data_IF_885845153672
#
_entry.id   IF_885845153672
#
_cell.length_a   1.000
_cell.length_b   1.000
_cell.length_c   1.000
_cell.angle_alpha   90.00
_cell.angle_beta   90.00
_cell.angle_gamma   90.00
#
_symmetry.space_group_name_H-M   'P 1'
#
loop_
_entity.id
_entity.type
_entity.pdbx_description
1 polymer ?
#
# COMPACT_ATOMS: atom_id res chain seq x y z
N UNK A 1 5.30 13.52 13.23
CA UNK A 1 5.60 12.31 12.66
C UNK A 1 7.21 12.40 12.71
N UNK A 2 7.36 11.13 13.24
CA UNK A 2 9.02 10.42 13.94
C UNK A 2 9.91 10.79 12.74
N UNK A 3 10.51 11.16 12.66
CA UNK A 3 12.18 10.60 12.06
C UNK A 3 12.99 10.04 12.46
N UNK A 4 13.75 9.24 11.09
CA UNK A 4 14.57 7.96 11.02
C UNK A 4 15.81 8.55 10.54
N UNK A 5 16.72 9.08 10.66
CA UNK A 5 18.32 9.30 10.43
C UNK A 5 18.83 9.12 9.12
N UNK A 6 18.53 8.00 8.55
CA UNK A 6 18.75 7.61 7.17
C UNK A 6 17.65 7.38 6.07
N UNK A 7 16.79 8.17 6.30
CA UNK A 7 15.50 8.45 5.48
C UNK A 7 15.41 9.44 4.98
N UNK A 8 15.36 9.99 3.91
CA UNK A 8 15.06 11.36 3.12
C UNK A 8 13.86 11.51 2.97
N UNK A 9 13.07 12.75 4.00
CA UNK A 9 11.59 12.85 4.31
C UNK A 9 11.41 13.93 3.41
N UNK A 10 12.40 15.09 2.39
CA UNK A 10 12.41 15.60 1.54
C UNK A 10 12.63 15.15 0.21
N UNK A 11 12.64 13.98 -0.04
CA UNK A 11 12.42 13.21 -1.36
C UNK A 11 10.92 13.79 -1.77
N UNK A 12 11.02 14.17 -3.09
CA UNK A 12 10.13 14.47 -3.76
C UNK A 12 10.16 13.92 -5.12
N UNK A 13 9.04 13.34 -5.41
CA UNK A 13 9.35 12.38 -6.93
C UNK A 13 8.79 13.57 -8.00
N UNK A 14 9.54 14.11 -8.66
CA UNK A 14 9.23 15.24 -10.24
C UNK A 14 7.86 14.66 -11.03
N UNK A 15 7.45 13.34 -10.75
CA UNK A 15 6.28 13.43 -11.32
C UNK A 15 5.83 11.87 -10.97
N UNK A 16 4.27 11.87 -10.66
CA UNK A 16 3.54 10.36 -10.32
C UNK A 16 3.48 9.46 -11.34
N UNK A 17 2.97 10.03 -12.77
CA UNK A 17 3.25 9.24 -13.85
C UNK A 17 3.92 8.44 -14.68
N UNK A 18 5.29 9.04 -14.64
CA UNK A 18 6.42 8.58 -15.02
C UNK A 18 7.18 7.43 -14.71
N UNK A 19 7.33 6.09 -15.41
CA UNK A 19 7.97 4.61 -14.71
C UNK A 19 9.12 4.83 -14.90
N UNK A 20 9.51 4.21 -13.49
CA UNK A 20 11.51 5.20 -13.26
C UNK A 20 12.08 3.61 -14.00
N UNK A 21 11.47 2.30 -14.06
CA UNK A 21 12.42 1.27 -15.22
C UNK A 21 11.06 0.31 -15.23
N UNK A 22 11.46 -0.60 -16.36
CA UNK A 22 10.40 -1.48 -16.99
C UNK A 22 9.65 -2.69 -16.12
N UNK A 23 10.31 -2.83 -14.76
CA UNK A 23 9.44 -3.27 -13.79
C UNK A 23 8.50 -2.62 -12.95
N UNK A 24 8.49 -1.28 -13.06
CA UNK A 24 7.73 -0.21 -12.35
C UNK A 24 6.59 -0.27 -13.55
N UNK A 25 6.61 -0.48 -14.50
CA UNK A 25 5.85 -0.27 -15.76
C UNK A 25 4.85 -1.80 -15.72
N UNK A 26 5.86 -3.16 -15.49
CA UNK A 26 4.92 -3.91 -15.74
C UNK A 26 3.70 -4.26 -14.34
N UNK A 27 4.51 -3.96 -12.92
CA UNK A 27 3.26 -3.79 -12.43
C UNK A 27 2.67 -2.53 -12.04
N UNK A 28 2.89 -1.91 -12.35
CA UNK A 28 1.68 -0.44 -11.88
C UNK A 28 0.06 -0.15 -11.99
N UNK A 29 -0.17 -1.08 -13.22
CA UNK A 29 -1.34 -1.30 -13.00
C UNK A 29 -1.93 -2.89 -12.64
N UNK A 30 -1.25 -3.65 -12.13
CA UNK A 30 -1.87 -4.62 -11.42
C UNK A 30 -2.13 -4.51 -10.00
N UNK A 31 -3.40 -4.92 -9.89
CA UNK A 31 -4.08 -4.31 -8.58
C UNK A 31 -3.58 -5.71 -7.29
N UNK A 32 -3.36 -6.99 -7.87
CA UNK A 32 -2.97 -7.93 -7.20
C UNK A 32 -1.76 -8.55 -6.20
N UNK A 33 -1.63 -7.79 -4.72
CA UNK A 33 -0.24 -8.28 -3.98
C UNK A 33 0.37 -9.12 -4.25
N UNK A 34 -0.62 -10.56 -4.33
CA UNK A 34 0.57 -11.73 -4.37
C UNK A 34 0.82 -11.68 -5.99
N UNK A 35 0.33 -11.17 -7.42
CA UNK A 35 0.30 -11.62 -8.36
C UNK A 35 1.92 -10.25 -8.39
N UNK A 36 1.94 -9.08 -8.03
CA UNK A 36 2.87 -8.01 -8.19
C UNK A 36 4.32 -8.93 -8.22
N UNK A 37 3.95 -9.55 -6.38
CA UNK A 37 5.13 -10.34 -6.35
C UNK A 37 5.87 -11.63 -7.15
N UNK A 38 4.97 -12.09 -7.63
CA UNK A 38 5.25 -12.88 -8.36
C UNK A 38 6.08 -12.54 -10.04
N UNK A 39 5.27 -11.39 -10.61
CA UNK A 39 6.05 -10.78 -11.32
C UNK A 39 7.47 -10.13 -11.46
N UNK A 40 7.80 -9.57 -10.08
CA UNK A 40 8.64 -8.94 -9.89
C UNK A 40 10.12 -10.03 -9.80
N UNK A 41 9.36 -11.24 -9.23
CA UNK A 41 10.33 -12.80 -8.69
C UNK A 41 11.00 -13.35 -10.37
N UNK A 42 9.83 -13.47 -11.43
CA UNK A 42 10.06 -13.94 -12.43
C UNK A 42 10.97 -12.69 -13.33
N UNK A 43 10.83 -11.20 -13.18
CA UNK A 43 11.67 -10.57 -13.74
C UNK A 43 13.30 -10.22 -13.12
N UNK A 44 12.83 -10.09 -11.73
CA UNK A 44 14.64 -10.17 -11.19
C UNK A 44 15.16 -11.99 -11.33
N UNK A 45 14.17 -12.85 -11.58
CA UNK A 45 15.36 -13.73 -12.02
C UNK A 45 15.31 -13.77 -13.33
N UNK A 46 15.11 -13.23 -14.29
CA UNK A 46 15.70 -12.77 -15.50
C UNK A 46 14.75 -14.23 -16.59
N UNK A 47 13.53 -14.56 -15.69
CA UNK A 47 12.59 -15.87 -16.83
C UNK A 47 11.02 -14.90 -16.46
N UNK A 48 11.02 -13.68 -16.75
CA UNK A 48 9.49 -13.12 -17.30
C UNK A 48 8.72 -13.54 -18.54
N UNK A 49 9.93 -14.29 -19.41
CA UNK A 49 9.53 -14.83 -20.45
C UNK A 49 8.25 -16.12 -20.47
N UNK A 50 8.59 -16.83 -19.27
CA UNK A 50 7.51 -18.00 -18.80
C UNK A 50 6.48 -17.76 -18.53
N UNK A 51 6.40 -16.42 -17.57
CA UNK A 51 5.81 -15.71 -16.68
C UNK A 51 3.53 -16.38 -17.37
N UNK A 52 3.32 -17.08 -16.81
CA UNK A 52 1.80 -16.85 -17.34
C UNK A 52 1.04 -15.97 -17.93
N UNK A 53 0.26 -15.89 -18.68
CA UNK A 53 -0.02 -14.48 -18.95
C UNK A 53 -1.35 -13.90 -18.10
N UNK A 54 -1.96 -14.60 -16.95
CA UNK A 54 -2.97 -14.47 -16.25
C UNK A 54 -2.20 -13.74 -15.29
N UNK A 55 -1.00 -13.79 -14.79
CA UNK A 55 -0.02 -13.13 -13.80
C UNK A 55 0.09 -11.45 -14.04
N UNK A 56 0.26 -11.53 -15.76
CA UNK A 56 0.65 -10.01 -16.36
C UNK A 56 -0.69 -9.54 -16.66
N UNK A 57 -1.74 -9.56 -16.63
CA UNK A 57 -2.98 -8.85 -17.18
C UNK A 57 -3.41 -7.98 -16.11
N UNK A 58 -3.57 -6.35 -16.24
CA UNK A 58 -3.85 -5.63 -15.49
C UNK A 58 -5.02 -6.13 -14.61
N UNK A 59 -5.79 -6.67 -14.92
CA UNK A 59 -7.03 -7.15 -14.21
C UNK A 59 -7.53 -8.58 -14.90
N UNK A 60 -8.16 -9.36 -13.88
CA UNK A 60 -8.95 -10.45 -13.51
C UNK A 60 -10.04 -10.60 -14.06
N UNK A 61 -10.64 -11.38 -14.81
CA UNK A 61 -11.84 -11.97 -14.56
C UNK A 61 -12.18 -12.89 -13.44
N UNK A 62 -13.52 -12.59 -13.49
CA UNK A 62 -14.13 -13.62 -11.97
C UNK A 62 -13.36 -15.11 -12.11
N UNK A 63 -13.47 -15.69 -13.06
CA UNK A 63 -12.91 -17.00 -13.06
C UNK A 63 -12.12 -16.79 -12.70
N UNK A 64 -10.82 -15.95 -13.78
CA UNK A 64 -9.73 -16.43 -13.24
C UNK A 64 -9.39 -16.15 -11.32
N UNK A 65 -10.29 -15.05 -10.86
CA UNK A 65 -10.27 -14.61 -9.32
C UNK A 65 -10.10 -15.81 -8.63
N UNK A 66 -11.44 -16.68 -8.86
CA UNK A 66 -12.34 -17.57 -8.40
C UNK A 66 -11.02 -18.92 -8.24
N UNK A 67 -10.57 -18.76 -9.36
CA UNK A 67 -9.20 -20.01 -9.91
C UNK A 67 -8.25 -19.63 -8.85
N UNK A 68 -7.51 -18.92 -8.62
CA UNK A 68 -6.74 -18.43 -8.00
C UNK A 68 -6.84 -18.32 -6.53
N UNK A 69 -7.84 -17.61 -6.47
CA UNK A 69 -8.74 -18.03 -4.96
C UNK A 69 -8.67 -19.68 -4.09
N UNK A 70 -8.76 -20.44 -5.21
CA UNK A 70 -8.97 -22.04 -4.58
C UNK A 70 -7.27 -22.28 -4.51
N UNK A 71 -6.55 -22.24 -5.01
CA UNK A 71 -5.17 -21.97 -4.81
C UNK A 71 -4.55 -21.52 -3.67
N UNK A 72 -4.68 -20.39 -3.10
CA UNK A 72 -4.98 -20.15 -2.02
C UNK A 72 -5.31 -18.63 -1.71
N UNK A 73 -5.94 -18.30 -0.36
CA UNK A 73 -6.85 -16.95 -0.53
C UNK A 73 -5.94 -15.89 -0.58
N UNK A 74 -5.00 -15.77 -0.34
CA UNK A 74 -4.29 -14.67 -0.33
C UNK A 74 -3.78 -13.89 -2.04
N UNK A 75 -4.55 -15.11 -2.84
CA UNK A 75 -4.86 -14.47 -4.63
C UNK A 75 -5.47 -13.91 -4.34
N UNK A 76 -6.74 -13.61 -3.69
CA UNK A 76 -7.82 -12.22 -3.44
C UNK A 76 -7.35 -11.13 -3.58
N UNK A 77 -6.11 -10.97 -2.37
CA UNK A 77 -5.66 -9.69 -2.04
C UNK A 77 -5.30 -8.60 -3.04
N UNK A 78 -5.78 -7.38 -2.81
CA UNK A 78 -5.89 -6.56 -4.36
C UNK A 78 -6.87 -6.79 -5.56
N UNK A 79 -7.04 -8.08 -5.88
CA UNK A 79 -7.90 -8.34 -7.06
C UNK A 79 -9.52 -7.64 -7.07
N UNK A 80 -9.70 -7.35 -6.27
CA UNK A 80 -11.21 -6.77 -5.99
C UNK A 80 -11.07 -5.45 -5.69
N UNK A 81 -9.78 -4.37 -5.74
CA UNK A 81 -9.63 -3.13 -5.74
C UNK A 81 -10.11 -2.44 -7.27
N UNK A 82 -11.02 -1.46 -6.84
CA UNK A 82 -11.58 -1.29 -8.52
C UNK A 82 -10.65 -0.49 -9.22
N UNK A 83 -10.61 -0.32 -10.76
CA UNK A 83 -9.79 -0.40 -11.42
C UNK A 83 -9.52 1.11 -11.68
N UNK A 84 -8.49 1.41 -12.13
CA UNK A 84 -7.70 2.62 -11.77
C UNK A 84 -8.43 3.39 -13.35
N UNK A 85 -8.77 5.10 -12.80
CA UNK A 85 -9.23 5.89 -13.30
C UNK A 85 -8.60 6.81 -14.48
N UNK A 86 -8.89 6.98 -15.35
CA UNK A 86 -8.00 7.82 -16.76
C UNK A 86 -6.90 9.15 -15.81
N UNK A 87 -5.77 8.76 -16.11
CA UNK A 87 -4.70 10.03 -15.17
C UNK A 87 -4.49 9.77 -13.63
N UNK A 88 -5.45 8.11 -13.43
CA UNK A 88 -5.11 7.63 -11.71
C UNK A 88 -3.28 6.59 -11.60
N UNK A 89 -3.12 6.81 -10.94
CA UNK A 89 -2.10 6.08 -10.44
C UNK A 89 -1.90 5.49 -9.15
N UNK A 90 -1.66 4.58 -8.69
CA UNK A 90 -1.45 4.21 -7.11
C UNK A 90 -0.15 4.84 -6.64
N UNK A 91 0.21 5.25 -5.78
CA UNK A 91 1.38 6.80 -5.32
C UNK A 91 2.16 5.66 -4.01
N UNK A 92 0.77 4.74 -2.88
CA UNK A 92 1.49 3.92 -2.09
C UNK A 92 0.37 2.81 -1.45
N UNK A 93 0.82 1.65 -1.26
CA UNK A 93 -0.32 0.75 -0.58
C UNK A 93 -0.17 0.41 0.70
N UNK A 94 -1.41 -0.27 0.86
CA UNK A 94 -1.13 -0.69 2.43
C UNK A 94 -1.56 -2.74 2.21
N UNK A 95 -0.83 -3.42 2.64
CA UNK A 95 -1.10 -4.36 2.47
C UNK A 95 -1.38 -5.17 4.30
N UNK A 96 -2.56 -6.18 4.30
CA UNK A 96 -2.55 -6.65 5.59
C UNK A 96 -2.01 -8.30 5.47
N UNK A 97 -1.89 -8.57 6.09
CA UNK A 97 -1.43 -10.13 6.53
C UNK A 97 -3.01 -10.73 7.09
N UNK A 98 -3.71 -10.39 6.13
CA UNK A 98 -5.26 -11.02 6.68
C UNK A 98 -4.95 -12.40 5.84
N UNK A 99 -6.22 -12.87 6.46
CA UNK A 99 -6.98 -14.22 5.78
C UNK A 99 -7.05 -14.33 4.25
N UNK A 100 -7.52 -13.09 3.67
CA UNK A 100 -7.63 -12.38 2.23
C UNK A 100 -6.48 -11.45 1.62
N UNK A 101 -5.49 -11.35 2.30
CA UNK A 101 -4.72 -10.29 1.88
C UNK A 101 -4.98 -9.05 1.35
N UNK A 102 -5.64 -8.41 2.35
CA UNK A 102 -6.52 -7.35 1.92
C UNK A 102 -5.59 -6.15 1.39
N UNK A 103 -6.38 -5.27 0.84
CA UNK A 103 -5.26 -3.97 0.29
C UNK A 103 -6.16 -2.82 0.09
N UNK A 104 -5.11 -1.89 0.89
CA UNK A 104 -5.68 -0.06 0.72
C UNK A 104 -5.23 0.44 -0.20
N UNK A 105 -5.81 0.98 -1.23
CA UNK A 105 -4.61 1.26 -2.46
C UNK A 105 -4.71 3.22 -2.22
N UNK A 106 -3.28 3.64 -1.98
CA UNK A 106 -3.75 5.00 -1.82
C UNK A 106 -3.00 5.81 -3.63
N UNK A 107 -4.37 6.60 -4.07
CA UNK A 107 -4.00 7.17 -5.74
C UNK A 107 -4.03 8.51 -5.61
N UNK A 108 -3.41 8.99 -6.84
CA UNK A 108 -3.42 10.44 -7.73
C UNK A 108 -3.91 10.53 -8.75
N UNK A 109 -4.56 11.49 -8.53
CA UNK A 109 -4.98 11.50 -10.41
C UNK A 109 -4.91 13.08 -10.54
N UNK A 110 -4.52 12.72 -12.00
CA UNK A 110 -4.14 14.60 -12.31
C UNK A 110 -5.20 14.97 -13.05
N UNK A 111 -5.96 16.33 -12.38
CA UNK A 111 -7.64 16.81 -13.21
C UNK A 111 -6.66 17.64 -14.24
N UNK A 112 -8.15 17.88 -14.99
CA UNK A 112 -8.06 19.00 -15.95
C UNK A 112 -7.26 20.50 -15.88
N UNK A 113 -7.02 20.67 -14.67
CA UNK A 113 -6.72 22.22 -14.28
C UNK A 113 -5.13 21.94 -13.70
N UNK A 114 -4.85 20.65 -13.91
CA UNK A 114 -2.74 20.24 -13.49
C UNK A 114 -3.28 19.95 -12.14
N UNK A 115 -4.00 19.80 -11.32
CA UNK A 115 -3.83 19.63 -9.91
C UNK A 115 -4.28 18.33 -9.36
N UNK A 116 -3.45 17.90 -8.51
CA UNK A 116 -3.23 16.60 -7.98
C UNK A 116 -4.42 16.56 -6.78
N UNK A 117 -5.45 15.06 -7.51
CA UNK A 117 -6.37 14.89 -6.35
C UNK A 117 -5.93 13.19 -5.71
N UNK A 118 -6.05 13.39 -4.73
CA UNK A 118 -5.56 11.86 -3.97
C UNK A 118 -7.22 11.33 -3.37
N UNK A 119 -6.78 10.05 -3.46
CA UNK A 119 -7.77 8.82 -2.95
C UNK A 119 -7.96 8.13 -2.72
N UNK A 120 -8.55 7.18 -1.58
CA UNK A 120 -7.98 5.81 -0.47
C UNK A 120 -9.41 5.24 -1.37
N UNK A 121 -8.81 3.89 -1.62
CA UNK A 121 -9.53 3.10 -1.90
C UNK A 121 -9.08 1.64 -1.26
N UNK A 122 -10.35 0.29 -1.00
CA UNK A 122 -10.31 -0.84 -0.54
C UNK A 122 -10.79 -1.50 -1.80
N UNK A 123 -10.73 -3.25 -1.02
CA UNK A 123 -11.43 -4.39 -1.40
C UNK A 123 -13.30 -3.91 -1.16
N UNK A 124 -13.67 -3.54 -0.04
CA UNK A 124 -15.07 -3.14 0.35
C UNK A 124 -15.06 -2.40 0.41
N UNK A 125 -15.15 -1.29 -0.56
CA UNK A 125 -15.71 -0.24 -1.12
C UNK A 125 -15.84 0.62 0.28
N UNK A 126 -15.01 0.65 1.48
CA UNK A 126 -15.06 1.60 2.18
C UNK A 126 -15.07 3.23 2.14
N UNK A 127 -15.39 3.85 3.14
CA UNK A 127 -15.58 5.04 2.99
C UNK A 127 -13.93 5.75 3.71
N UNK A 128 -13.58 6.85 3.39
CA UNK A 128 -12.60 7.30 3.98
C UNK A 128 -12.42 8.28 4.04
N UNK A 129 -12.14 9.34 5.36
CA UNK A 129 -11.37 10.35 5.58
C UNK A 129 -10.67 10.91 5.14
N UNK A 130 -10.01 11.83 3.78
CA UNK A 130 -8.51 12.14 3.76
C UNK A 130 -8.01 13.40 5.01
N UNK A 131 -7.12 13.47 4.95
CA UNK A 131 -6.14 14.25 5.91
C UNK A 131 -6.15 15.71 4.69
N UNK A 132 -6.46 15.41 3.09
CA UNK A 132 -6.31 16.43 2.21
C UNK A 132 -7.12 15.73 0.95
N UNK A 133 -7.33 16.21 0.47
CA UNK A 133 -7.61 15.80 -0.84
C UNK A 133 -7.47 16.12 -2.30
N UNK A 134 -6.46 17.15 -2.40
CA UNK A 134 -5.39 17.80 -3.23
C UNK A 134 -4.51 18.13 -2.91
N UNK A 135 -3.26 18.08 -4.15
CA UNK A 135 -2.10 19.18 -3.49
C UNK A 135 -1.85 19.93 -5.24
N UNK A 136 -0.96 20.58 -5.19
CA UNK A 136 -0.24 21.53 -6.45
C UNK A 136 0.94 20.82 -6.96
N UNK A 137 1.46 20.12 -6.58
CA UNK A 137 2.56 18.96 -6.40
C UNK A 137 2.94 17.78 -5.66
N UNK A 138 3.53 16.51 -6.18
CA UNK A 138 3.89 15.47 -5.82
C UNK A 138 3.60 15.81 -4.17
N UNK A 139 3.51 15.13 -3.07
CA UNK A 139 4.20 14.77 -2.40
C UNK A 139 5.67 14.60 -1.58
N UNK A 140 6.12 15.04 -0.87
CA UNK A 140 7.57 14.74 -0.31
C UNK A 140 6.98 13.34 0.62
N UNK A 141 8.04 12.58 0.69
CA UNK A 141 7.94 11.50 1.48
C UNK A 141 7.18 11.98 3.02
N UNK A 142 7.67 13.05 3.42
CA UNK A 142 7.18 13.32 4.51
C UNK A 142 5.41 13.66 4.49
N UNK A 143 5.47 14.65 3.55
CA UNK A 143 3.45 14.61 3.35
C UNK A 143 3.06 13.49 3.53
N UNK A 144 3.59 12.57 2.43
CA UNK A 144 2.72 11.22 1.88
C UNK A 144 2.61 10.27 3.36
N UNK A 145 3.68 10.63 4.30
CA UNK A 145 3.66 9.98 5.86
C UNK A 145 2.57 10.54 6.52
N UNK A 146 2.50 12.11 6.69
CA UNK A 146 1.51 12.97 7.23
C UNK A 146 0.18 12.50 6.40
N UNK A 147 -0.35 11.67 5.38
CA UNK A 147 -1.29 12.21 4.77
C UNK A 147 -1.62 10.52 5.28
N UNK A 148 -1.14 9.63 5.44
CA UNK A 148 -1.37 8.46 5.56
C UNK A 148 -1.74 7.98 7.26
N UNK A 149 -0.87 8.59 7.81
CA UNK A 149 -1.39 8.81 9.45
C UNK A 149 -2.20 9.58 9.88
N UNK A 150 -2.64 11.16 9.02
CA UNK A 150 -3.88 11.89 9.77
C UNK A 150 -5.43 11.82 8.65
N UNK A 151 -5.39 10.61 7.71
CA UNK A 151 -6.39 9.89 7.11
C UNK A 151 -6.62 8.62 8.00
N UNK A 152 -7.73 8.41 7.68
CA UNK A 152 -9.15 7.69 8.92
C UNK A 152 -10.12 6.86 7.78
N UNK A 153 -10.15 5.52 8.28
CA UNK A 153 -11.23 4.81 7.90
C UNK A 153 -12.69 5.46 9.25
N UNK A 154 -13.74 4.63 8.10
CA UNK A 154 -14.82 5.44 8.98
C UNK A 154 -15.12 4.53 10.04
N UNK A 155 -14.63 3.36 10.32
CA UNK A 155 -14.56 2.72 11.43
C UNK A 155 -13.47 2.61 12.79
N UNK A 156 -12.72 3.39 12.29
CA UNK A 156 -11.04 3.62 13.05
C UNK A 156 -10.33 4.79 13.02
N UNK A 157 -10.11 5.98 14.07
CA UNK A 157 -9.28 7.31 13.82
C UNK A 157 -8.31 6.69 14.61
N UNK A 158 -8.06 5.85 15.06
CA UNK A 158 -6.97 5.72 16.38
C UNK A 158 -5.49 4.58 15.29
N UNK A 159 -5.07 6.21 15.47
CA UNK A 159 -3.35 6.00 14.93
C UNK A 159 -3.36 5.85 13.29
N UNK A 160 -4.29 6.92 12.78
CA UNK A 160 -4.46 7.14 11.31
C UNK A 160 -4.47 5.78 10.32
N UNK A 161 -4.46 5.62 9.29
CA UNK A 161 -4.32 4.48 8.47
C UNK A 161 -3.33 3.32 8.57
N UNK A 162 -1.91 4.25 9.23
CA UNK A 162 -0.75 3.34 9.29
C UNK A 162 -0.91 2.34 10.57
N UNK A 163 -1.53 3.05 11.37
CA UNK A 163 -1.46 1.98 12.68
C UNK A 163 -2.68 1.33 12.87
N UNK A 164 -4.25 1.57 12.21
CA UNK A 164 -5.40 1.47 12.21
C UNK A 164 -5.50 0.05 12.93
N UNK A 165 -5.25 -0.84 11.86
CA UNK A 165 -5.32 -2.14 12.04
C UNK A 165 -4.43 -2.97 12.66
N UNK A 166 -3.59 -2.47 12.80
CA UNK A 166 -2.58 -3.33 14.31
C UNK A 166 -3.13 -2.76 15.23
N UNK A 167 -3.78 -1.42 15.78
CA UNK A 167 -4.24 -1.19 16.72
C UNK A 167 -5.23 -1.80 17.31
N UNK A 168 -6.50 -2.19 16.19
CA UNK A 168 -7.47 -2.86 16.41
C UNK A 168 -7.41 -4.15 16.76
N UNK A 169 -6.45 -5.11 16.09
CA UNK A 169 -5.70 -6.27 16.45
C UNK A 169 -4.96 -6.56 17.70
N UNK A 170 -4.70 -5.05 17.99
CA UNK A 170 -3.82 -5.31 19.29
C UNK A 170 -4.60 -5.80 20.75
N UNK A 171 -6.02 -5.39 20.53
CA UNK A 171 -6.83 -5.54 21.68
C UNK A 171 -7.32 -7.22 21.92
N UNK A 172 -7.11 -8.02 20.86
CA UNK A 172 -6.64 -9.32 21.16
C UNK A 172 -5.54 -10.57 20.88
N UNK A 173 -4.16 -9.68 20.57
CA UNK A 173 -3.45 -10.08 20.31
C UNK A 173 -2.03 -9.41 20.98
N UNK A 174 -0.86 -9.83 21.17
CA UNK A 174 0.12 -9.20 21.37
C UNK A 174 0.86 -8.02 20.30
N UNK A 175 1.06 -7.42 20.76
CA UNK A 175 1.74 -6.56 19.50
C UNK A 175 3.32 -6.97 19.09
N UNK A 176 3.90 -7.49 19.44
CA UNK A 176 4.93 -8.79 18.98
C UNK A 176 4.77 -9.34 17.59
N UNK A 177 3.25 -9.75 18.06
CA UNK A 177 2.97 -10.81 17.03
C UNK A 177 2.70 -9.99 15.90
N UNK A 178 2.45 -8.71 15.74
CA UNK A 178 1.78 -8.04 14.77
C UNK A 178 2.25 -6.86 14.36
N UNK A 179 3.93 -6.90 14.54
CA UNK A 179 4.90 -6.14 13.96
C UNK A 179 5.09 -6.72 12.28
N UNK A 180 4.71 -7.26 11.65
CA UNK A 180 4.80 -7.77 10.05
C UNK A 180 2.92 -7.64 9.79
N UNK A 181 1.78 -7.30 10.32
CA UNK A 181 0.59 -7.80 9.99
C UNK A 181 0.58 -6.26 9.32
N UNK A 182 0.92 -5.36 9.12
CA UNK A 182 0.61 -4.05 8.16
C UNK A 182 2.30 -4.11 7.17
N UNK A 183 2.20 -4.12 6.39
CA UNK A 183 3.00 -3.33 5.47
C UNK A 183 2.51 -2.47 4.51
N UNK A 184 3.60 -1.26 4.40
CA UNK A 184 2.79 -0.45 3.74
C UNK A 184 4.26 0.15 2.74
N UNK A 185 4.10 0.54 1.63
CA UNK A 185 5.01 0.50 0.70
C UNK A 185 4.72 1.40 -0.52
N UNK A 186 5.61 1.87 -1.52
CA UNK A 186 5.45 2.45 -2.67
C UNK A 186 6.55 2.11 -3.57
N UNK A 187 6.51 2.15 -5.05
CA UNK A 187 7.40 1.96 -5.84
C UNK A 187 7.46 3.46 -6.67
N UNK A 188 6.94 4.21 -6.15
CA UNK A 188 7.64 6.17 -6.45
C UNK A 188 8.31 6.64 -5.23
N UNK A 189 7.99 6.51 -4.08
CA UNK A 189 8.85 6.27 -2.61
C UNK A 189 9.57 5.04 -2.01
N UNK A 190 10.78 5.14 -2.31
CA UNK A 190 11.69 4.21 -1.91
C UNK A 190 11.76 3.63 -0.35
N UNK A 191 11.61 4.68 -0.11
CA UNK A 191 11.70 4.75 1.55
C UNK A 191 11.09 4.62 2.51
N UNK A 192 9.44 4.38 2.24
CA UNK A 192 8.30 4.33 2.74
C UNK A 192 8.39 3.33 3.79
N UNK A 193 8.79 1.83 2.99
CA UNK A 193 8.29 0.88 4.06
C UNK A 193 9.73 0.68 4.92
N UNK A 194 10.69 1.40 4.51
CA UNK A 194 11.97 1.67 5.83
C UNK A 194 11.07 2.77 7.06
N UNK A 195 10.34 3.91 6.44
CA UNK A 195 9.84 4.60 7.38
C UNK A 195 8.70 3.43 8.66
N UNK A 196 8.05 2.73 7.61
CA UNK A 196 6.70 2.31 8.25
C UNK A 196 7.41 0.87 9.02
N UNK A 197 8.34 0.11 8.49
CA UNK A 197 8.95 -0.84 9.61
C UNK A 197 10.07 -0.58 10.86
N UNK A 198 9.54 0.81 10.99
CA UNK A 198 10.72 1.58 12.04
C UNK A 198 9.10 1.67 13.39
N UNK A 199 8.79 2.32 12.64
CA UNK A 199 7.28 2.65 12.98
C UNK A 199 6.42 1.59 14.63
N UNK A 200 6.23 0.30 13.41
CA UNK A 200 5.82 -0.84 13.79
C UNK A 200 6.69 -1.34 14.58
N UNK A 201 7.79 -1.94 14.49
CA UNK A 201 9.20 -2.18 15.74
C UNK A 201 9.25 -1.48 16.91
N UNK A 202 8.72 0.22 17.05
CA UNK A 202 8.79 0.81 17.40
C UNK A 202 7.48 0.69 18.53
N UNK A 203 6.22 0.43 18.05
CA UNK A 203 5.19 0.24 18.36
C UNK A 203 4.82 -0.88 18.80
N UNK A 204 5.58 -1.97 18.86
CA UNK A 204 5.21 -3.28 19.31
C UNK A 204 6.72 -3.17 21.00
N UNK A 205 7.35 -2.38 20.84
CA UNK A 205 8.29 -2.43 22.04
C UNK A 205 7.42 -1.37 23.24
N UNK A 206 6.66 -0.52 23.10
CA UNK A 206 5.61 0.02 23.89
C UNK A 206 4.92 -0.44 24.65
N UNK A 207 4.76 -1.72 24.30
CA UNK A 207 3.75 -2.53 24.87
C UNK A 207 4.73 -3.50 26.21
N UNK A 208 5.80 -4.10 25.79
CA UNK A 208 6.45 -4.56 26.50
C UNK A 208 7.06 -3.75 28.19
N UNK A 209 7.40 -2.71 27.64
CA UNK A 209 7.58 -1.85 28.75
C UNK A 209 6.56 -1.39 29.68
N UNK A 210 5.39 -1.95 29.34
CA UNK A 210 4.10 -1.29 30.84
C UNK A 210 4.34 -2.70 31.06
N UNK A 211 4.46 -3.93 30.88
CA UNK A 211 4.67 -5.39 31.89
C UNK A 211 6.01 -5.21 32.23
N UNK A 212 6.81 -4.88 32.33
CA UNK A 212 7.94 -4.60 33.42
C UNK A 212 7.54 -3.43 34.36
N UNK A 213 6.86 -2.67 34.48
CA UNK A 213 6.51 -1.77 35.25
C UNK A 213 5.60 -1.48 36.34
#
# INVERSE_FOLDING_TARGET
MKQFPVIDYDFRPEDYWLDKDVLHALVRNVKGAHRRKIIKAYYEAGNYQELDETFSKTTLSEEERQHLARLHPTFMGGEYLPDYGANETEIARIELKSTLADVISIRAQLDEDQTIKYSIVDEHAEEFKLWTDWSAEPFTLGELIEFIDNSETAESSWGGLSLCFNNSNAEHMDREDLVDFTTISSEIYPELQTHYSEVFSEWAKADAEKLVS
#
